data_IF_195835555011
#
_entry.id   IF_195835555011
#
_cell.length_a   1.000
_cell.length_b   1.000
_cell.length_c   1.000
_cell.angle_alpha   90.00
_cell.angle_beta   90.00
_cell.angle_gamma   90.00
#
_symmetry.space_group_name_H-M   'P 1'
#
loop_
_entity.id
_entity.type
_entity.pdbx_description
1 polymer ?
#
# COMPACT_ATOMS: atom_id res chain seq x y z
N UNK A 1 -72.81 -65.04 -0.06
CA UNK A 1 -73.03 -63.81 0.92
C UNK A 1 -71.89 -64.29 2.31
N UNK A 2 -71.35 -63.08 2.74
CA UNK A 2 -70.32 -63.20 3.81
C UNK A 2 -69.17 -62.44 3.57
N UNK A 3 -68.78 -61.12 2.74
CA UNK A 3 -66.99 -60.69 2.90
C UNK A 3 -66.40 -60.62 4.00
N UNK A 4 -65.62 -61.17 4.08
CA UNK A 4 -64.72 -61.31 5.46
C UNK A 4 -63.23 -59.95 4.88
N UNK A 5 -63.05 -58.92 5.58
CA UNK A 5 -62.58 -57.67 5.26
C UNK A 5 -61.19 -57.99 6.07
N UNK A 6 -59.80 -58.33 5.53
CA UNK A 6 -58.56 -57.89 6.70
C UNK A 6 -58.12 -56.71 6.33
N UNK A 7 -57.95 -56.26 7.22
CA UNK A 7 -57.88 -54.74 7.57
C UNK A 7 -56.22 -54.21 7.37
N UNK A 8 -56.01 -53.42 6.29
CA UNK A 8 -54.84 -52.97 5.95
C UNK A 8 -54.04 -51.96 7.14
N UNK A 9 -53.62 -52.51 7.89
CA UNK A 9 -53.04 -51.51 9.33
C UNK A 9 -52.27 -50.10 8.06
N UNK A 10 -52.89 -49.13 8.38
CA UNK A 10 -52.08 -47.90 7.78
C UNK A 10 -51.53 -47.42 8.97
N UNK A 11 -49.90 -47.19 8.79
CA UNK A 11 -48.99 -46.20 9.42
C UNK A 11 -49.34 -45.15 8.69
N UNK A 12 -49.79 -44.64 9.76
CA UNK A 12 -50.19 -42.90 9.74
C UNK A 12 -48.47 -42.76 9.88
N UNK A 13 -47.90 -41.72 8.68
CA UNK A 13 -46.61 -41.28 8.94
C UNK A 13 -46.65 -39.88 9.72
N UNK A 14 -46.29 -39.28 10.72
CA UNK A 14 -46.66 -38.02 10.83
C UNK A 14 -46.86 -37.08 9.87
N UNK A 15 -47.72 -36.46 9.03
CA UNK A 15 -47.79 -35.69 8.71
C UNK A 15 -46.96 -34.48 8.56
N UNK A 16 -45.72 -34.50 8.10
CA UNK A 16 -44.98 -33.19 7.77
C UNK A 16 -45.77 -32.44 6.54
N UNK A 17 -46.66 -31.39 6.98
CA UNK A 17 -47.71 -30.34 6.38
C UNK A 17 -45.87 -29.85 5.12
N UNK A 18 -46.20 -29.41 4.30
CA UNK A 18 -45.30 -28.72 3.68
C UNK A 18 -44.84 -27.81 4.53
N UNK A 19 -43.85 -27.59 4.61
CA UNK A 19 -43.30 -26.29 5.06
C UNK A 19 -43.31 -25.68 3.59
N UNK A 20 -43.65 -24.26 3.37
CA UNK A 20 -44.03 -23.78 2.27
C UNK A 20 -42.69 -22.61 2.96
N UNK A 21 -41.56 -23.09 2.72
CA UNK A 21 -40.32 -22.02 3.41
C UNK A 21 -40.16 -21.10 2.20
N UNK A 22 -41.02 -19.78 2.85
CA UNK A 22 -41.13 -18.93 2.06
C UNK A 22 -39.77 -18.95 1.58
N UNK A 23 -39.62 -18.29 -0.16
CA UNK A 23 -38.49 -17.98 -0.96
C UNK A 23 -37.59 -16.97 -0.05
N UNK A 24 -38.31 -16.15 0.74
CA UNK A 24 -37.53 -15.27 1.61
C UNK A 24 -36.69 -16.29 2.05
N UNK A 25 -37.19 -16.62 3.28
CA UNK A 25 -36.66 -17.85 3.97
C UNK A 25 -35.27 -18.11 3.64
N UNK A 26 -35.42 -19.25 2.34
CA UNK A 26 -34.10 -19.48 1.38
C UNK A 26 -33.09 -18.75 0.78
N UNK A 27 -33.38 -17.07 0.48
CA UNK A 27 -32.46 -16.53 0.10
C UNK A 27 -31.76 -16.45 1.38
N UNK A 28 -32.13 -15.89 2.81
CA UNK A 28 -31.74 -15.35 3.63
C UNK A 28 -30.57 -16.44 4.21
N UNK A 29 -31.40 -17.43 4.01
CA UNK A 29 -29.82 -18.53 4.35
C UNK A 29 -28.79 -18.87 3.57
N UNK A 30 -28.74 -18.74 2.41
CA UNK A 30 -27.88 -18.96 1.50
C UNK A 30 -27.37 -17.23 1.32
N UNK A 31 -27.69 -16.29 1.55
CA UNK A 31 -27.34 -14.86 2.08
C UNK A 31 -26.58 -15.63 3.65
N UNK A 32 -26.51 -15.73 4.43
CA UNK A 32 -26.36 -15.36 5.40
C UNK A 32 -24.90 -16.84 5.64
N UNK A 33 -25.50 -18.17 5.04
CA UNK A 33 -24.45 -18.95 4.81
C UNK A 33 -22.90 -18.46 3.67
N UNK A 34 -23.41 -17.40 2.34
CA UNK A 34 -22.54 -16.84 1.77
C UNK A 34 -21.64 -15.95 2.51
N UNK A 35 -22.14 -15.02 3.84
CA UNK A 35 -21.59 -14.24 4.17
C UNK A 35 -20.61 -14.98 5.41
N UNK A 36 -21.23 -16.08 5.85
CA UNK A 36 -20.39 -16.83 6.86
C UNK A 36 -19.04 -17.42 5.99
N UNK A 37 -19.08 -17.71 5.01
CA UNK A 37 -18.44 -18.53 4.11
C UNK A 37 -17.16 -17.70 4.35
N UNK A 38 -17.64 -16.29 3.83
CA UNK A 38 -16.74 -14.95 3.59
C UNK A 38 -15.79 -14.58 4.62
N UNK A 39 -16.55 -14.84 5.87
CA UNK A 39 -16.02 -14.26 7.38
C UNK A 39 -15.32 -15.84 7.89
N UNK A 40 -15.15 -16.46 7.44
CA UNK A 40 -14.36 -17.80 7.90
C UNK A 40 -13.35 -17.49 6.89
N UNK A 41 -13.17 -17.91 5.14
CA UNK A 41 -12.91 -17.71 4.47
C UNK A 41 -11.60 -16.54 5.30
N UNK A 42 -12.06 -15.15 5.06
CA UNK A 42 -11.28 -13.77 5.52
C UNK A 42 -10.54 -14.12 7.20
N UNK A 43 -11.24 -14.43 8.29
CA UNK A 43 -10.40 -15.00 9.61
C UNK A 43 -9.67 -15.99 9.32
N UNK A 44 -9.73 -17.16 8.60
CA UNK A 44 -8.39 -17.97 8.23
C UNK A 44 -7.22 -17.04 7.33
N UNK A 45 -7.63 -16.33 6.33
CA UNK A 45 -6.67 -16.09 5.55
C UNK A 45 -6.07 -14.66 6.30
N UNK A 46 -6.39 -13.90 7.52
CA UNK A 46 -6.14 -13.33 8.60
C UNK A 46 -4.94 -14.25 9.63
N UNK A 47 -5.69 -15.07 9.52
CA UNK A 47 -4.71 -15.99 11.03
C UNK A 47 -3.67 -16.67 10.11
N UNK A 48 -3.64 -16.89 9.03
CA UNK A 48 -2.46 -17.54 8.47
C UNK A 48 -1.19 -16.55 8.01
N UNK A 49 -1.73 -15.43 7.83
CA UNK A 49 -1.10 -14.07 7.51
C UNK A 49 -0.30 -14.00 8.72
N UNK A 50 -1.26 -14.02 9.32
CA UNK A 50 -0.93 -13.35 11.15
C UNK A 50 1.01 -14.80 11.66
N UNK A 51 0.49 -15.90 11.04
CA UNK A 51 1.30 -17.02 11.36
C UNK A 51 2.51 -16.73 10.40
N UNK A 52 2.22 -16.70 9.81
CA UNK A 52 3.57 -16.30 8.33
C UNK A 52 4.65 -15.25 8.56
N UNK A 53 4.11 -14.25 9.13
CA UNK A 53 4.40 -12.77 9.85
C UNK A 53 5.21 -12.99 11.09
N UNK A 54 5.37 -14.18 11.82
CA UNK A 54 5.66 -14.43 13.67
C UNK A 54 7.17 -14.53 13.20
N UNK A 55 7.42 -14.88 11.93
CA UNK A 55 9.09 -14.86 11.74
C UNK A 55 9.65 -13.47 11.75
N UNK A 56 9.14 -12.67 11.63
CA UNK A 56 9.87 -11.13 12.18
C UNK A 56 9.33 -10.17 13.50
N UNK A 57 10.23 -9.78 14.28
CA UNK A 57 10.46 -9.31 15.01
C UNK A 57 8.61 -8.05 14.74
N UNK A 58 8.54 -7.91 16.43
CA UNK A 58 7.29 -6.72 16.18
C UNK A 58 7.55 -5.52 17.27
N UNK A 59 7.26 -3.94 17.02
CA UNK A 59 7.54 -3.36 18.21
C UNK A 59 6.48 -3.34 19.29
N UNK A 60 6.32 -2.96 20.01
CA UNK A 60 5.30 -2.85 20.92
C UNK A 60 4.49 -2.10 20.62
N UNK A 61 2.86 -2.46 20.18
CA UNK A 61 1.99 -1.75 19.96
C UNK A 61 1.43 -1.00 20.62
N UNK A 62 0.78 0.03 20.05
CA UNK A 62 0.70 1.58 21.20
C UNK A 62 -0.96 1.03 21.54
N UNK A 63 -1.45 0.23 20.91
CA UNK A 63 -2.80 -0.35 21.39
C UNK A 63 -3.46 -1.20 20.67
N UNK A 64 -4.41 -2.45 20.96
CA UNK A 64 -5.09 -3.45 20.15
C UNK A 64 -5.65 -3.08 18.31
N UNK A 65 -6.27 -1.88 18.24
CA UNK A 65 -6.80 -1.60 17.79
C UNK A 65 -6.37 -0.63 16.56
N UNK A 66 -5.09 0.31 16.61
CA UNK A 66 -4.28 1.37 15.96
C UNK A 66 -3.40 0.70 15.60
N UNK A 67 -2.38 -0.55 16.34
CA UNK A 67 -1.78 -1.09 16.13
C UNK A 67 -0.85 -0.25 16.70
N UNK A 68 0.41 -0.11 15.52
CA UNK A 68 1.72 0.81 15.08
C UNK A 68 1.27 2.06 14.79
N UNK A 69 -0.01 2.62 14.62
CA UNK A 69 -0.03 4.00 14.07
C UNK A 69 0.46 4.80 14.47
N UNK A 70 1.11 5.38 14.23
CA UNK A 70 1.43 7.16 14.98
C UNK A 70 2.71 6.60 15.98
N UNK A 71 3.30 5.46 15.70
CA UNK A 71 4.86 5.26 15.93
C UNK A 71 5.60 6.33 15.25
N UNK A 72 5.44 6.04 14.10
CA UNK A 72 6.44 6.60 13.11
C UNK A 72 5.22 8.12 11.96
N UNK A 73 5.61 8.99 13.38
CA UNK A 73 5.05 10.24 12.36
C UNK A 73 5.82 11.15 11.09
N UNK A 74 5.40 12.25 10.32
CA UNK A 74 6.01 12.73 9.59
C UNK A 74 6.69 13.84 10.35
N UNK A 75 7.38 13.97 11.30
CA UNK A 75 7.89 14.72 12.41
C UNK A 75 9.21 14.22 12.06
N UNK A 76 10.71 15.07 12.46
CA UNK A 76 11.97 14.91 12.87
C UNK A 76 11.63 13.61 13.94
N UNK A 77 11.02 13.69 14.82
CA UNK A 77 11.23 13.18 16.32
C UNK A 77 10.15 11.36 15.74
N UNK A 78 9.79 11.72 14.80
CA UNK A 78 9.16 10.20 13.73
C UNK A 78 10.25 9.44 12.94
N UNK A 79 10.87 10.43 12.61
CA UNK A 79 12.07 10.16 11.79
C UNK A 79 13.43 9.49 13.24
N UNK A 80 13.66 10.29 13.84
CA UNK A 80 14.31 9.66 15.29
C UNK A 80 13.81 8.49 14.98
N UNK A 81 13.04 7.96 15.50
CA UNK A 81 11.82 7.18 16.31
C UNK A 81 12.27 5.67 14.88
N UNK A 82 12.05 6.14 13.80
CA UNK A 82 12.12 5.09 12.91
C UNK A 82 13.68 4.72 12.75
N UNK A 83 14.77 5.17 13.05
CA UNK A 83 16.21 4.93 12.92
C UNK A 83 16.33 4.49 13.75
N UNK A 84 15.95 4.64 14.85
CA UNK A 84 16.05 3.99 16.41
C UNK A 84 15.37 1.93 16.16
N UNK A 85 13.87 2.06 15.40
CA UNK A 85 13.52 1.09 15.27
C UNK A 85 14.20 0.19 13.93
N UNK A 86 15.24 0.59 13.35
CA UNK A 86 16.10 -0.20 12.10
C UNK A 86 17.07 -0.68 12.96
N UNK A 87 18.19 0.42 13.97
CA UNK A 87 19.00 0.24 14.86
C UNK A 87 18.71 -0.79 15.19
N UNK A 88 17.02 -1.67 16.34
CA UNK A 88 16.41 -2.28 17.31
C UNK A 88 16.38 -3.91 16.23
N UNK A 89 15.70 -3.43 15.28
CA UNK A 89 15.58 -4.34 14.38
C UNK A 89 16.13 -4.75 12.92
N UNK A 90 17.89 -5.04 12.82
CA UNK A 90 18.33 -4.68 11.92
C UNK A 90 18.50 -5.64 10.89
N UNK A 91 17.66 -6.29 10.51
CA UNK A 91 17.07 -7.82 9.72
C UNK A 91 15.86 -7.47 9.02
N UNK A 92 14.70 -6.21 9.84
CA UNK A 92 13.76 -6.46 9.62
C UNK A 92 12.27 -6.59 10.72
N UNK A 93 11.68 -5.74 10.75
CA UNK A 93 9.97 -6.02 11.59
C UNK A 93 8.62 -5.72 11.04
N UNK A 94 7.49 -6.40 11.55
CA UNK A 94 6.01 -6.20 10.75
C UNK A 94 5.95 -4.74 11.81
N UNK A 95 4.93 -3.70 10.86
CA UNK A 95 4.41 -3.30 11.93
C UNK A 95 3.06 -3.51 11.33
N UNK A 96 2.01 -2.80 11.68
CA UNK A 96 0.35 -2.91 11.52
C UNK A 96 -0.49 -1.68 11.74
N UNK A 97 -1.03 -1.69 10.55
CA UNK A 97 -2.08 -0.12 10.45
C UNK A 97 -3.22 -1.01 10.68
N UNK A 98 -3.64 -0.08 11.71
CA UNK A 98 -5.22 -1.25 12.36
C UNK A 98 -4.61 -2.29 13.14
N UNK A 99 -5.69 -3.47 13.02
CA UNK A 99 -5.69 -4.41 13.15
C UNK A 99 -5.50 -5.60 12.01
N UNK A 100 -5.57 -5.25 11.02
CA UNK A 100 -5.52 -5.86 9.63
C UNK A 100 -4.63 -6.20 9.11
N UNK A 101 -4.58 -4.69 8.41
CA UNK A 101 -2.76 -4.35 7.06
C UNK A 101 -1.42 -4.44 7.93
N UNK A 102 -0.57 -5.55 7.91
CA UNK A 102 0.72 -5.70 8.38
C UNK A 102 1.93 -4.71 7.16
N UNK A 103 2.64 -4.34 7.40
CA UNK A 103 3.55 -3.59 6.76
C UNK A 103 5.02 -4.23 7.04
N UNK A 104 5.46 -4.78 6.53
CA UNK A 104 6.75 -5.40 6.76
C UNK A 104 7.97 -4.53 6.41
N UNK A 105 8.98 -3.72 7.22
CA UNK A 105 10.13 -3.14 7.18
C UNK A 105 11.24 -4.29 6.66
N UNK A 106 11.79 -3.87 5.76
CA UNK A 106 13.40 -4.95 5.45
C UNK A 106 14.02 -3.63 5.42
N UNK A 107 15.26 -4.28 6.25
CA UNK A 107 16.32 -3.27 6.60
C UNK A 107 17.56 -4.10 6.12
N UNK A 108 17.83 -5.33 6.46
CA UNK A 108 18.62 -5.60 6.00
C UNK A 108 18.90 -5.40 4.34
N UNK A 109 20.56 -5.20 3.36
CA UNK A 109 20.79 -5.50 2.37
C UNK A 109 20.50 -6.56 1.54
N UNK A 110 20.89 -7.71 1.97
CA UNK A 110 20.76 -8.81 1.31
C UNK A 110 18.89 -9.09 1.06
N UNK A 111 18.37 -9.12 2.27
CA UNK A 111 16.96 -9.22 1.99
C UNK A 111 16.37 -8.33 1.17
N UNK A 112 16.92 -6.58 1.54
CA UNK A 112 15.97 -5.83 0.23
C UNK A 112 16.25 -5.97 -1.31
N UNK A 113 17.83 -6.60 -1.45
CA UNK A 113 18.13 -6.60 -2.83
C UNK A 113 17.69 -8.16 -3.14
N UNK A 114 16.97 -9.22 -2.82
CA UNK A 114 16.48 -10.38 -2.87
C UNK A 114 14.67 -9.61 -3.71
N UNK A 115 14.50 -8.79 -3.02
CA UNK A 115 12.66 -8.37 -2.92
C UNK A 115 13.22 -7.18 -4.29
N UNK A 116 14.11 -6.63 -4.24
CA UNK A 116 14.31 -5.31 -5.87
C UNK A 116 14.93 -5.89 -6.57
N UNK A 117 15.26 -7.08 -6.78
CA UNK A 117 16.07 -7.89 -8.06
C UNK A 117 14.82 -8.98 -8.74
N UNK A 118 14.06 -9.25 -7.94
CA UNK A 118 12.71 -9.89 -8.38
C UNK A 118 12.04 -9.29 -9.44
N UNK A 119 12.03 -9.57 -10.61
CA UNK A 119 10.93 -9.61 -11.83
C UNK A 119 10.19 -8.36 -11.66
N UNK A 120 9.95 -7.33 -12.02
CA UNK A 120 8.89 -6.63 -12.57
C UNK A 120 7.57 -6.83 -12.61
N UNK A 121 6.83 -8.15 -12.73
CA UNK A 121 5.40 -9.31 -12.97
C UNK A 121 5.19 -9.46 -11.16
N UNK A 122 5.95 -9.18 -10.47
CA UNK A 122 6.00 -9.58 -9.44
C UNK A 122 5.91 -8.58 -7.93
N UNK A 123 6.11 -7.23 -8.46
CA UNK A 123 6.81 -6.32 -7.26
C UNK A 123 5.84 -5.30 -7.64
N UNK A 124 4.08 -5.95 -7.34
CA UNK A 124 3.08 -4.64 -6.64
C UNK A 124 3.51 -3.80 -6.73
N UNK A 125 3.58 -2.76 -6.99
CA UNK A 125 3.47 -0.83 -6.08
C UNK A 125 2.63 -1.16 -5.00
N UNK A 126 2.95 -0.53 -4.13
CA UNK A 126 2.09 -0.84 -2.59
C UNK A 126 0.38 0.20 -2.89
N UNK A 127 -0.15 -0.81 -2.49
CA UNK A 127 -2.12 -0.30 -2.74
C UNK A 127 -2.24 1.01 -1.73
N UNK A 128 -1.65 1.04 -0.55
CA UNK A 128 -2.04 1.80 -0.15
C UNK A 128 -1.63 4.00 -0.54
N UNK A 129 -0.20 3.64 -1.02
CA UNK A 129 0.84 5.12 -1.48
C UNK A 129 -0.12 5.50 -2.72
N UNK A 130 0.44 4.35 -3.69
CA UNK A 130 0.33 4.25 -4.76
C UNK A 130 -1.03 4.34 -6.01
N UNK A 131 -2.10 4.01 -4.78
CA UNK A 131 -3.39 4.02 -5.21
C UNK A 131 -3.93 5.36 -5.07
N UNK A 132 -3.15 6.05 -4.13
CA UNK A 132 -3.98 7.17 -3.37
C UNK A 132 -3.40 8.03 -4.63
N UNK A 133 -2.10 7.76 -4.96
CA UNK A 133 -1.80 9.07 -6.02
C UNK A 133 -1.84 9.03 -7.47
N UNK A 134 -2.51 7.90 -7.87
CA UNK A 134 -3.02 7.14 -9.32
C UNK A 134 -4.71 8.47 -9.70
N UNK A 135 -5.34 8.93 -8.42
CA UNK A 135 -5.84 9.67 -9.51
C UNK A 135 -5.65 10.93 -9.78
N UNK A 136 -4.80 11.59 -9.17
CA UNK A 136 -3.59 12.79 -9.11
C UNK A 136 -2.69 12.41 -10.68
N UNK A 137 -2.07 11.98 -10.25
CA UNK A 137 -0.58 11.44 -11.55
C UNK A 137 -1.09 10.61 -13.00
N UNK A 138 -2.26 9.94 -12.56
CA UNK A 138 -2.68 8.74 -13.82
C UNK A 138 -1.67 7.77 -13.33
N UNK A 139 -1.89 7.19 -14.89
CA UNK A 139 -1.25 5.61 -14.83
C UNK A 139 -0.17 5.85 -15.48
N UNK A 140 0.70 6.35 -15.22
CA UNK A 140 2.27 6.56 -15.41
C UNK A 140 3.48 6.07 -15.14
N UNK A 141 4.62 6.56 -15.33
CA UNK A 141 5.75 5.54 -15.34
C UNK A 141 5.93 5.21 -13.78
N UNK A 142 5.20 6.01 -12.76
CA UNK A 142 5.36 5.98 -11.43
C UNK A 142 4.39 4.75 -10.62
N UNK A 143 3.23 4.89 -11.29
CA UNK A 143 1.93 4.55 -10.83
C UNK A 143 1.48 2.62 -11.49
N UNK A 144 2.32 2.77 -12.66
CA UNK A 144 1.73 1.58 -13.27
C UNK A 144 3.02 0.61 -13.37
N UNK A 145 2.09 -0.64 -13.26
CA UNK A 145 3.40 -1.99 -13.00
C UNK A 145 2.93 -3.00 -14.30
N UNK A 146 3.65 -4.29 -14.36
CA UNK A 146 4.03 -4.90 -15.44
C UNK A 146 4.56 -4.36 -16.95
N UNK A 147 3.96 -4.79 -17.99
CA UNK A 147 4.04 -4.60 -19.25
C UNK A 147 4.05 -3.10 -19.52
N UNK A 148 3.20 -2.66 -19.19
CA UNK A 148 2.85 -0.80 -19.18
C UNK A 148 3.63 0.18 -18.47
N UNK A 149 4.67 -0.10 -17.13
CA UNK A 149 5.15 -0.11 -16.78
C UNK A 149 6.97 0.06 -17.62
N UNK A 150 7.01 -1.41 -18.35
CA UNK A 150 8.24 -2.05 -18.98
C UNK A 150 8.08 -0.80 -20.54
N UNK A 151 7.02 -0.78 -20.93
CA UNK A 151 7.09 -0.11 -22.71
C UNK A 151 7.16 1.63 -21.68
N UNK A 152 6.69 2.42 -20.95
CA UNK A 152 6.67 3.56 -20.39
C UNK A 152 7.93 3.93 -20.08
N UNK A 153 9.09 2.84 -19.40
CA UNK A 153 10.11 2.88 -19.26
C UNK A 153 10.82 2.72 -20.41
N UNK A 154 11.12 1.80 -21.25
CA UNK A 154 11.84 1.23 -22.60
C UNK A 154 11.75 2.78 -23.36
N UNK A 155 10.20 3.46 -23.21
CA UNK A 155 9.96 4.89 -24.12
C UNK A 155 11.15 6.17 -23.56
N UNK A 156 10.90 6.16 -22.08
CA UNK A 156 11.61 7.47 -21.08
C UNK A 156 12.88 7.34 -21.42
N UNK A 157 13.69 6.33 -21.00
CA UNK A 157 14.78 6.01 -20.99
C UNK A 157 15.99 7.23 -21.69
N UNK A 158 15.85 6.93 -23.11
CA UNK A 158 16.24 7.43 -23.92
C UNK A 158 16.74 8.77 -23.93
N UNK A 159 15.91 9.88 -23.13
CA UNK A 159 15.51 11.16 -22.93
C UNK A 159 16.53 11.29 -21.54
N UNK A 160 17.06 10.20 -20.61
CA UNK A 160 17.76 10.43 -19.66
C UNK A 160 19.46 10.09 -19.87
N UNK A 161 19.40 9.93 -21.63
CA UNK A 161 21.09 9.48 -21.45
C UNK A 161 21.57 10.83 -21.73
N UNK A 162 22.97 10.38 -21.06
CA UNK A 162 24.07 11.60 -20.81
C UNK A 162 24.34 12.94 -22.20
N UNK A 163 24.04 11.91 -23.18
CA UNK A 163 24.39 13.51 -24.52
C UNK A 163 23.17 14.26 -24.53
N UNK A 164 21.94 13.90 -23.93
CA UNK A 164 20.79 14.57 -23.88
C UNK A 164 21.11 15.76 -22.37
N UNK A 165 21.20 14.93 -21.51
CA UNK A 165 21.74 16.15 -20.06
C UNK A 165 22.91 17.05 -20.17
N UNK A 166 23.98 16.73 -20.89
CA UNK A 166 24.93 17.84 -21.05
C UNK A 166 24.58 19.27 -21.49
N UNK A 167 23.68 19.53 -22.15
CA UNK A 167 23.14 20.69 -22.81
C UNK A 167 22.11 21.62 -21.04
N UNK A 168 21.72 20.50 -20.86
CA UNK A 168 21.06 21.13 -19.45
C UNK A 168 22.13 21.51 -18.47
N UNK A 169 22.88 21.40 -18.16
CA UNK A 169 24.16 21.97 -17.19
C UNK A 169 24.31 23.55 -17.63
N UNK A 170 23.87 23.51 -18.80
CA UNK A 170 24.20 25.43 -18.84
C UNK A 170 22.48 25.68 -18.50
N UNK A 171 21.72 25.30 -18.28
CA UNK A 171 20.10 25.51 -17.84
C UNK A 171 20.57 25.39 -16.22
N UNK A 172 20.91 24.52 -16.19
CA UNK A 172 21.01 24.57 -13.92
C UNK A 172 22.20 25.78 -13.59
N UNK A 173 23.25 26.02 -14.94
CA UNK A 173 24.19 26.97 -13.54
C UNK A 173 23.15 28.34 -14.06
N UNK A 174 22.24 28.74 -14.99
CA UNK A 174 21.72 29.67 -15.49
C UNK A 174 20.86 30.11 -14.29
N UNK A 175 19.87 29.31 -14.04
CA UNK A 175 19.02 28.95 -12.80
C UNK A 175 19.55 29.24 -11.61
N UNK A 176 20.51 28.73 -10.77
CA UNK A 176 21.25 28.67 -10.01
C UNK A 176 21.95 29.85 -9.85
N UNK A 177 22.77 30.66 -10.87
CA UNK A 177 23.46 32.08 -10.80
C UNK A 177 22.34 32.97 -10.68
N UNK A 178 20.65 32.82 -11.05
CA UNK A 178 19.40 34.02 -10.74
C UNK A 178 19.87 33.79 -9.27
N UNK A 179 19.10 32.59 -8.83
CA UNK A 179 18.86 32.42 -7.25
C UNK A 179 20.34 33.14 -6.47
N UNK A 180 21.27 33.13 -6.74
CA UNK A 180 22.31 33.78 -6.35
C UNK A 180 22.11 34.59 -5.95
N UNK A 181 22.21 35.48 -7.75
CA UNK A 181 22.43 36.95 -7.66
C UNK A 181 20.77 37.45 -6.59
N UNK A 182 19.86 36.95 -6.08
CA UNK A 182 18.31 37.25 -5.67
C UNK A 182 19.15 37.01 -4.06
N UNK A 183 20.28 36.08 -3.57
CA UNK A 183 20.79 35.78 -2.18
C UNK A 183 21.86 37.06 -1.82
N UNK A 184 22.49 37.08 -3.19
CA UNK A 184 23.10 38.61 -2.67
C UNK A 184 23.11 40.05 -2.55
N UNK A 185 21.34 40.15 -3.56
CA UNK A 185 21.24 41.14 -2.83
C UNK A 185 20.09 41.19 -1.59
N UNK A 186 19.59 40.40 -1.27
CA UNK A 186 19.03 40.35 -0.06
C UNK A 186 19.97 40.39 1.36
N UNK A 187 21.34 39.57 0.78
CA UNK A 187 22.64 39.95 2.06
C UNK A 187 23.11 41.56 1.93
N UNK A 188 23.10 41.70 0.98
CA UNK A 188 23.29 43.38 0.76
C UNK A 188 22.15 44.65 1.50
N UNK A 189 21.04 43.91 1.57
CA UNK A 189 19.93 44.27 1.96
C UNK A 189 19.57 44.28 3.85
N UNK A 190 21.22 43.61 3.86
CA UNK A 190 20.87 43.88 5.39
C UNK A 190 20.17 42.05 6.04
N UNK A 191 19.46 41.23 5.30
CA UNK A 191 18.98 39.97 5.62
C UNK A 191 20.32 39.40 6.22
N UNK A 192 20.21 38.80 7.21
CA UNK A 192 21.15 38.02 8.22
C UNK A 192 20.68 36.33 8.37
N UNK A 193 19.38 36.30 7.88
CA UNK A 193 18.72 34.74 7.65
C UNK A 193 17.66 34.56 6.89
N UNK A 194 18.14 33.63 5.81
CA UNK A 194 17.30 33.27 4.73
C UNK A 194 16.47 31.91 4.58
N UNK A 195 15.57 31.70 4.77
CA UNK A 195 14.94 30.45 3.93
C UNK A 195 15.39 29.60 3.16
N UNK A 196 15.99 28.73 2.52
CA UNK A 196 16.78 28.73 1.25
C UNK A 196 15.75 27.53 0.24
N UNK A 197 14.26 27.14 1.32
CA UNK A 197 13.59 25.99 0.72
C UNK A 197 13.27 26.23 -0.53
N UNK A 198 12.06 27.83 0.00
CA UNK A 198 11.01 28.73 -0.94
C UNK A 198 12.05 28.69 -2.62
N UNK A 199 13.49 29.14 -2.66
CA UNK A 199 14.32 29.84 -3.71
C UNK A 199 14.88 28.42 -4.37
N UNK A 200 15.22 27.45 -3.53
CA UNK A 200 15.71 26.20 -4.19
C UNK A 200 15.10 25.48 -4.91
N UNK A 201 13.01 25.50 -4.07
CA UNK A 201 12.23 25.06 -4.64
C UNK A 201 11.58 25.63 -6.10
N UNK A 202 12.22 26.97 -6.07
CA UNK A 202 11.79 27.48 -7.17
C UNK A 202 12.84 27.37 -8.44
N UNK A 203 14.37 27.62 -8.11
CA UNK A 203 15.28 27.70 -9.06
C UNK A 203 14.98 26.04 -9.67
N UNK A 204 14.60 24.89 -8.84
CA UNK A 204 14.75 23.33 -9.24
C UNK A 204 13.17 23.22 -10.22
N UNK A 205 12.32 23.88 -9.77
CA UNK A 205 11.00 24.17 -11.00
C UNK A 205 11.09 25.14 -12.43
N UNK A 206 12.24 26.32 -12.05
CA UNK A 206 12.38 26.83 -13.33
C UNK A 206 13.13 26.36 -14.23
N UNK A 207 14.43 25.33 -13.64
CA UNK A 207 15.38 24.22 -14.48
C UNK A 207 14.55 23.23 -14.97
N UNK A 208 13.84 22.45 -14.46
CA UNK A 208 12.66 21.37 -15.41
C UNK A 208 11.58 21.95 -16.45
N UNK A 209 11.67 23.17 -16.00
CA UNK A 209 10.39 23.50 -17.20
C UNK A 209 11.25 23.87 -18.28
N UNK A 210 12.75 24.40 -18.31
CA UNK A 210 13.78 24.82 -19.33
C UNK A 210 13.89 23.56 -20.05
N UNK A 211 14.39 22.63 -19.41
CA UNK A 211 15.12 21.19 -19.63
C UNK A 211 13.98 20.47 -20.61
#
# INVERSE_FOLDING_TARGET
>A
MGACRMSLLSLSWPGFGPVATSPWLLLLLVGASWLLAHILAWTYAFYDNCRRLRCFPQPPKQNWFLGHLGLVTPTEEGLRALTQLVATYPQGFVRWLGPIFPIINLCHPDIVRSVIDTSDAITDKDIVFYKSLKPWLGDGLLTSVGDKWRHHRRMLTPAFHFNILKPYIKIFSKSANIMHAKWQRLAMEGSTRLDMFEHINLMTLDSLQKC
#
